data_IF_720777901549
#
_entry.id   IF_720777901549
#
_cell.length_a   1.000
_cell.length_b   1.000
_cell.length_c   1.000
_cell.angle_alpha   90.00
_cell.angle_beta   90.00
_cell.angle_gamma   90.00
#
_symmetry.space_group_name_H-M   'P 1'
#
loop_
_entity.id
_entity.type
_entity.pdbx_description
1 polymer ?
#
# COMPACT_ATOMS: atom_id res chain seq x y z
N UNK A 1 -16.84 2.84 11.22
CA UNK A 1 -17.24 3.83 9.94
C UNK A 1 -17.20 5.12 9.49
N UNK A 2 -17.08 5.42 8.01
CA UNK A 2 -16.65 6.76 7.68
C UNK A 2 -17.90 8.12 7.46
N UNK A 3 -18.52 7.84 8.31
CA UNK A 3 -19.87 9.06 8.65
C UNK A 3 -20.00 9.47 6.79
N UNK A 4 -19.94 8.56 5.82
CA UNK A 4 -20.18 9.24 4.37
C UNK A 4 -21.46 8.31 3.84
N UNK A 5 -21.79 8.78 2.78
CA UNK A 5 -23.42 8.45 2.09
C UNK A 5 -22.68 7.57 1.60
N UNK A 6 -23.89 6.75 0.38
CA UNK A 6 -23.54 5.45 -0.34
C UNK A 6 -23.44 5.67 -1.76
N UNK A 7 -23.20 7.12 -2.14
CA UNK A 7 -22.80 7.61 -3.34
C UNK A 7 -21.13 7.69 -3.40
N UNK A 8 -20.74 8.68 -2.82
CA UNK A 8 -18.88 8.70 -2.58
C UNK A 8 -18.37 7.32 -2.47
N UNK A 9 -18.96 6.51 -1.66
CA UNK A 9 -18.27 4.74 -1.51
C UNK A 9 -18.53 4.40 -2.46
N UNK A 10 -19.13 3.99 -3.49
CA UNK A 10 -19.90 3.70 -4.44
C UNK A 10 -18.56 4.26 -5.59
N UNK A 11 -18.56 5.29 -5.53
CA UNK A 11 -17.88 6.23 -7.01
C UNK A 11 -15.94 5.46 -6.48
N UNK A 12 -15.88 5.53 -4.73
CA UNK A 12 -14.56 5.15 -4.31
C UNK A 12 -14.32 3.36 -4.81
N UNK A 13 -15.38 2.98 -5.02
CA UNK A 13 -15.12 1.87 -5.40
C UNK A 13 -15.04 1.44 -6.31
N UNK A 14 -15.46 1.33 -7.35
CA UNK A 14 -15.73 1.70 -9.03
C UNK A 14 -14.24 2.63 -9.76
N UNK A 15 -13.51 2.97 -8.64
CA UNK A 15 -12.68 3.73 -9.01
C UNK A 15 -11.22 2.63 -8.88
N UNK A 16 -11.48 1.89 -7.51
CA UNK A 16 -10.67 0.89 -6.66
C UNK A 16 -10.93 -0.64 -7.84
N UNK A 17 -11.97 -0.47 -8.75
CA UNK A 17 -12.35 -1.57 -9.61
C UNK A 17 -11.28 -1.03 -11.07
N UNK A 18 -11.30 0.28 -11.26
CA UNK A 18 -10.46 0.73 -12.40
C UNK A 18 -9.12 0.58 -12.51
N UNK A 19 -8.67 0.10 -10.97
CA UNK A 19 -7.44 0.44 -10.81
C UNK A 19 -7.17 -1.18 -10.51
N UNK A 20 -7.83 -1.97 -10.41
CA UNK A 20 -7.63 -3.23 -10.60
C UNK A 20 -7.24 -3.76 -8.50
N UNK A 21 -7.97 -2.91 -7.49
CA UNK A 21 -7.85 -3.38 -6.43
C UNK A 21 -8.86 -3.86 -5.45
N UNK A 22 -10.26 -3.56 -6.35
CA UNK A 22 -11.53 -4.23 -6.21
C UNK A 22 -12.23 -5.28 -7.23
N UNK A 23 -12.51 -6.01 -6.99
CA UNK A 23 -13.50 -6.81 -7.89
C UNK A 23 -14.83 -6.55 -7.31
N UNK A 24 -15.93 -6.34 -8.55
CA UNK A 24 -17.12 -6.41 -8.28
C UNK A 24 -18.00 -8.12 -8.67
N UNK A 25 -18.40 -8.99 -7.83
CA UNK A 25 -19.32 -10.32 -7.99
C UNK A 25 -20.85 -9.67 -7.49
N UNK A 26 -21.24 -10.02 -8.81
CA UNK A 26 -22.93 -10.40 -8.98
C UNK A 26 -23.50 -10.89 -7.44
N UNK A 27 -24.28 -10.14 -7.04
CA UNK A 27 -24.95 -10.23 -5.47
C UNK A 27 -24.18 -10.47 -4.59
N UNK A 28 -22.76 -10.30 -4.67
CA UNK A 28 -21.75 -10.02 -3.42
C UNK A 28 -21.65 -8.31 -2.83
N UNK A 29 -21.73 -7.76 -4.55
CA UNK A 29 -21.10 -6.45 -3.55
C UNK A 29 -19.44 -6.63 -3.86
N UNK A 30 -18.54 -5.74 -3.30
CA UNK A 30 -17.52 -5.64 -3.72
C UNK A 30 -16.49 -6.13 -2.59
N UNK A 31 -15.08 -6.58 -3.43
CA UNK A 31 -14.32 -7.28 -2.84
C UNK A 31 -13.12 -7.17 -3.11
N UNK A 32 -11.78 -6.94 -2.06
CA UNK A 32 -10.34 -6.48 -2.49
C UNK A 32 -9.97 -7.67 -3.63
N UNK A 33 -9.20 -7.09 -4.58
CA UNK A 33 -8.10 -8.20 -4.98
C UNK A 33 -7.37 -9.03 -4.40
N UNK A 34 -7.65 -10.45 -5.05
CA UNK A 34 -6.90 -11.33 -4.18
C UNK A 34 -5.13 -11.63 -5.15
N UNK A 35 -4.18 -11.53 -5.11
CA UNK A 35 -2.84 -11.91 -5.57
C UNK A 35 -2.65 -12.74 -5.37
N UNK A 36 -2.03 -13.67 -6.43
CA UNK A 36 -1.47 -15.03 -5.96
C UNK A 36 -0.15 -14.83 -5.65
N UNK A 37 0.50 -15.93 -5.69
CA UNK A 37 2.42 -16.09 -5.46
C UNK A 37 2.84 -15.18 -6.20
N UNK A 38 2.59 -15.92 -7.28
CA UNK A 38 3.04 -15.29 -9.04
C UNK A 38 3.26 -14.16 -8.94
N UNK A 39 2.23 -13.43 -8.87
CA UNK A 39 1.74 -11.94 -8.70
C UNK A 39 2.78 -11.20 -7.82
N UNK A 40 2.73 -11.37 -6.73
CA UNK A 40 3.52 -11.57 -5.87
C UNK A 40 4.90 -11.08 -6.42
N UNK A 41 5.44 -11.80 -6.63
CA UNK A 41 6.75 -11.92 -7.51
C UNK A 41 7.44 -10.84 -8.64
N UNK A 42 6.19 -11.05 -9.92
CA UNK A 42 6.12 -10.11 -10.70
C UNK A 42 6.50 -9.15 -10.42
N UNK A 43 5.54 -8.18 -9.12
CA UNK A 43 5.24 -6.79 -8.68
C UNK A 43 6.80 -6.93 -7.96
N UNK A 44 7.40 -7.92 -7.60
CA UNK A 44 8.74 -7.24 -6.72
C UNK A 44 9.71 -6.97 -7.56
N UNK A 45 9.71 -8.09 -8.65
CA UNK A 45 10.52 -7.85 -9.82
C UNK A 45 10.49 -6.26 -10.45
N UNK A 46 9.56 -5.98 -10.96
CA UNK A 46 8.60 -4.34 -11.13
C UNK A 46 9.29 -3.86 -10.37
N UNK A 47 9.37 -3.45 -8.98
CA UNK A 47 9.79 -2.50 -7.94
C UNK A 47 11.23 -2.57 -7.70
N UNK A 48 11.83 -3.89 -7.82
CA UNK A 48 13.13 -4.29 -8.00
C UNK A 48 14.14 -3.12 -9.01
N UNK A 49 13.73 -3.13 -10.33
CA UNK A 49 14.01 -2.41 -11.11
C UNK A 49 13.76 -1.07 -11.46
N UNK A 50 12.70 -0.51 -10.96
CA UNK A 50 11.78 0.84 -10.66
C UNK A 50 12.72 1.52 -9.80
N UNK A 51 12.45 0.81 -8.27
CA UNK A 51 12.79 1.19 -7.10
C UNK A 51 14.29 2.09 -7.16
N UNK A 52 15.51 0.86 -7.57
CA UNK A 52 16.74 1.93 -7.69
C UNK A 52 17.14 2.60 -8.05
N UNK A 53 16.25 2.67 -9.80
CA UNK A 53 16.81 4.32 -10.39
C UNK A 53 16.12 5.15 -9.62
N UNK A 54 14.33 5.32 -9.55
CA UNK A 54 13.98 6.09 -8.43
C UNK A 54 14.85 6.61 -7.39
N UNK A 55 15.16 5.98 -6.97
CA UNK A 55 15.88 6.22 -5.34
C UNK A 55 17.64 7.00 -5.51
N UNK A 56 17.79 6.58 -6.68
CA UNK A 56 19.25 7.10 -7.23
C UNK A 56 18.79 8.46 -7.67
N UNK A 57 17.88 8.82 -8.37
CA UNK A 57 17.62 10.18 -8.46
C UNK A 57 16.66 11.27 -7.66
N UNK A 58 16.78 10.33 -6.83
CA UNK A 58 16.01 10.95 -5.45
C UNK A 58 16.93 11.98 -4.81
N UNK A 59 18.39 11.40 -4.23
CA UNK A 59 18.88 11.40 -3.38
C UNK A 59 19.94 12.91 -3.27
N UNK A 60 19.30 13.60 -4.95
CA UNK A 60 19.85 14.95 -4.86
C UNK A 60 19.06 15.56 -4.32
N UNK A 61 17.53 14.96 -4.38
CA UNK A 61 16.69 16.29 -3.52
C UNK A 61 16.29 15.85 -2.13
N UNK A 62 17.03 14.77 -1.33
CA UNK A 62 16.53 14.54 -0.08
C UNK A 62 17.72 15.74 1.02
N UNK A 63 16.74 15.77 1.98
CA UNK A 63 16.90 17.05 3.04
C UNK A 63 17.27 15.64 4.22
N UNK A 64 17.73 16.58 5.56
CA UNK A 64 18.25 15.79 6.66
C UNK A 64 16.62 15.66 7.22
N UNK A 65 15.49 16.27 6.99
CA UNK A 65 14.23 16.24 7.35
C UNK A 65 13.78 14.60 7.06
N UNK A 66 13.83 14.30 5.23
CA UNK A 66 13.19 12.74 5.48
C UNK A 66 14.19 11.44 5.28
N UNK A 67 15.62 11.98 6.06
CA UNK A 67 16.08 10.81 6.85
C UNK A 67 15.62 10.51 8.01
N UNK A 68 15.49 11.51 9.03
CA UNK A 68 14.86 11.77 9.95
C UNK A 68 13.34 11.05 10.31
N UNK A 69 12.72 11.42 9.03
CA UNK A 69 10.64 11.01 8.99
C UNK A 69 11.43 9.17 8.82
N UNK A 70 12.11 9.29 7.56
CA UNK A 70 12.58 7.33 7.38
C UNK A 70 12.79 6.70 8.51
N UNK A 71 14.28 7.11 9.48
CA UNK A 71 14.67 6.56 10.83
C UNK A 71 12.77 6.06 11.44
N UNK A 72 12.38 7.27 11.66
CA UNK A 72 10.93 7.38 12.70
C UNK A 72 9.88 6.48 12.46
N UNK A 73 9.86 6.44 11.12
CA UNK A 73 9.09 4.73 10.25
C UNK A 73 9.63 3.52 10.49
N UNK A 74 10.75 3.21 9.86
CA UNK A 74 11.88 2.22 10.35
C UNK A 74 11.78 1.97 12.39
N UNK A 75 11.67 2.52 13.00
CA UNK A 75 11.67 2.57 14.22
C UNK A 75 9.94 1.95 14.51
N UNK A 76 9.07 2.63 14.20
CA UNK A 76 7.48 2.14 14.40
C UNK A 76 7.49 0.70 13.75
N UNK A 77 7.89 0.40 12.48
CA UNK A 77 7.99 -0.89 12.13
C UNK A 77 8.87 -2.14 12.66
N UNK A 78 9.77 -1.84 13.39
CA UNK A 78 10.67 -2.83 14.37
C UNK A 78 9.73 -2.64 15.52
N UNK A 79 9.12 -2.02 16.14
CA UNK A 79 8.10 -1.61 17.29
C UNK A 79 6.76 -2.47 17.29
N UNK A 80 6.85 -2.37 15.89
CA UNK A 80 5.39 -3.07 15.47
C UNK A 80 5.42 -4.68 15.41
N UNK A 81 6.62 -5.07 14.65
CA UNK A 81 6.95 -6.50 14.70
C UNK A 81 7.73 -7.21 15.54
N UNK A 82 8.03 -6.43 16.52
CA UNK A 82 8.39 -6.84 17.64
C UNK A 82 7.32 -7.59 18.96
N UNK A 83 6.40 -6.50 19.02
CA UNK A 83 5.17 -6.65 19.42
C UNK A 83 4.19 -7.80 18.67
N UNK A 84 4.49 -8.07 17.71
CA UNK A 84 3.47 -9.23 17.02
C UNK A 84 2.36 -8.05 16.30
N UNK A 85 2.23 -6.80 16.25
CA UNK A 85 1.21 -6.41 15.80
C UNK A 85 1.48 -6.23 14.23
N UNK A 86 1.02 -6.98 13.33
CA UNK A 86 0.76 -7.28 12.30
C UNK A 86 0.36 -6.14 11.30
N UNK A 87 -0.97 -5.56 12.50
CA UNK A 87 -1.33 -4.49 11.51
C UNK A 87 -1.09 -3.14 11.30
N UNK A 88 0.07 -3.22 12.43
CA UNK A 88 0.93 -1.74 12.08
C UNK A 88 2.06 -2.20 11.59
N UNK A 89 2.73 -3.36 11.15
CA UNK A 89 4.13 -4.15 10.67
C UNK A 89 3.69 -3.75 9.10
N UNK A 90 2.22 -4.39 8.68
CA UNK A 90 1.87 -4.16 6.90
C UNK A 90 1.47 -3.16 6.45
N UNK A 91 1.50 -1.54 7.61
CA UNK A 91 0.63 -0.31 6.73
C UNK A 91 -1.01 -0.65 7.34
N UNK A 92 -1.16 0.63 8.02
CA UNK A 92 -2.85 0.72 8.09
C UNK A 92 -4.05 0.05 6.83
N UNK A 93 -4.33 -0.92 6.65
CA UNK A 93 -5.26 -1.46 5.69
C UNK A 93 -6.37 -1.05 6.81
#
# INVERSE_FOLDING_TARGET
>A
ELNVSRIPVREALLQLEAEGLVNFEAHKGATATMLSADQIDEIFDLRALLEAELLRHSIVNLTPRDLLEAEAILYDLEEATAAGDTQLATGKL
#
